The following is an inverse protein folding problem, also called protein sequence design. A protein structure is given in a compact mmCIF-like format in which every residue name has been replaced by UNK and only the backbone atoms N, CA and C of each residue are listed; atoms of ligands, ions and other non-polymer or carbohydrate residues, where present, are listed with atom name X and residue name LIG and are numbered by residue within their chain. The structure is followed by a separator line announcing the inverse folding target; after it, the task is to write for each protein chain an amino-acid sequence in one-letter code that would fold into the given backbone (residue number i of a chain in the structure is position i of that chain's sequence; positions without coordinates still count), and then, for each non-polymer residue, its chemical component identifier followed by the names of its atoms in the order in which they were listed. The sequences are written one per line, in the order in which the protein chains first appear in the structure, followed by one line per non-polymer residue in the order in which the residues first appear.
data_IF_248564877923
#
_entry.id   IF_248564877923
#
_cell.length_a   1.000
_cell.length_b   1.000
_cell.length_c   1.000
_cell.angle_alpha   90.00
_cell.angle_beta   90.00
_cell.angle_gamma   90.00
#
_symmetry.space_group_name_H-M   'P 1'
#
loop_
_entity.id
_entity.type
_entity.pdbx_description
1 polymer ?
#
# COMPACT_ATOMS: atom_id res chain seq x y z
N UNK A 1 -14.05 -5.03 10.41
CA UNK A 1 -12.70 -5.03 9.47
C UNK A 1 -12.79 -3.18 9.04
N UNK A 2 -11.64 -2.38 9.28
CA UNK A 2 -11.52 -1.22 8.23
C UNK A 2 -12.26 -1.43 7.06
N UNK A 3 -12.86 -0.12 6.56
CA UNK A 3 -13.37 -0.34 5.61
C UNK A 3 -12.27 0.36 4.24
N UNK A 4 -11.44 0.82 4.46
CA UNK A 4 -10.23 1.55 3.86
C UNK A 4 -9.09 0.20 3.86
N UNK A 5 -8.93 -0.57 4.64
CA UNK A 5 -7.97 -2.05 4.20
C UNK A 5 -8.59 -2.87 3.55
N UNK A 6 -10.32 -2.64 3.56
CA UNK A 6 -11.32 -4.43 2.60
C UNK A 6 -10.80 -3.40 1.40
N UNK A 7 -10.61 -1.69 1.31
CA UNK A 7 -10.56 -1.31 0.19
C UNK A 7 -9.21 -1.99 -0.96
N UNK A 8 -8.39 -1.46 0.19
CA UNK A 8 -7.21 -1.59 -0.19
C UNK A 8 -6.28 -3.72 -0.57
N UNK A 9 -7.61 -4.49 0.04
CA UNK A 9 -7.71 -5.89 -0.04
C UNK A 9 -8.39 -6.57 -1.53
N UNK A 10 -9.65 -5.22 -1.91
CA UNK A 10 -10.08 -5.33 -3.61
C UNK A 10 -9.13 -5.17 -4.75
N UNK A 11 -8.70 -4.04 -4.04
CA UNK A 11 -7.27 -3.69 -5.10
C UNK A 11 -6.48 -4.74 -5.34
N UNK A 12 -5.76 -5.28 -4.15
CA UNK A 12 -5.25 -6.55 -4.31
C UNK A 12 -6.03 -8.07 -5.34
N UNK A 13 -7.16 -7.97 -4.59
CA UNK A 13 -7.91 -9.25 -5.56
C UNK A 13 -7.90 -8.58 -7.09
N UNK A 14 -8.42 -7.75 -7.37
CA UNK A 14 -8.09 -6.80 -8.86
C UNK A 14 -6.55 -6.97 -9.72
N UNK A 15 -6.17 -6.85 -8.99
CA UNK A 15 -4.09 -7.47 -9.57
C UNK A 15 -4.03 -8.48 -9.45
N UNK A 16 -4.74 -9.41 -8.92
CA UNK A 16 -4.68 -10.91 -8.56
C UNK A 16 -5.00 -11.40 -9.87
N UNK A 17 -6.61 -11.29 -9.89
CA UNK A 17 -7.17 -11.69 -11.15
C UNK A 17 -6.82 -10.85 -12.75
N UNK A 18 -6.04 -9.64 -13.11
CA UNK A 18 -5.47 -9.27 -14.12
C UNK A 18 -4.48 -10.18 -14.16
N UNK A 19 -3.55 -11.11 -13.76
CA UNK A 19 -2.72 -11.89 -13.42
C UNK A 19 -1.53 -11.04 -12.63
N UNK A 20 -1.51 -10.51 -12.09
CA UNK A 20 -0.29 -9.74 -11.40
C UNK A 20 -0.03 -9.77 -9.88
N UNK A 21 0.56 -9.39 -8.83
CA UNK A 21 0.61 -9.73 -7.85
C UNK A 21 -0.11 -9.15 -7.09
N UNK A 22 -1.06 -10.14 -5.88
CA UNK A 22 -1.89 -9.41 -5.66
C UNK A 22 -1.30 -8.35 -4.01
N UNK A 23 -1.21 -7.12 -4.43
CA UNK A 23 -0.83 -5.93 -3.38
C UNK A 23 -1.49 -4.84 -3.74
N UNK A 24 -2.62 -4.60 -2.78
CA UNK A 24 -3.25 -2.76 -2.85
C UNK A 24 -3.01 -1.80 -2.30
N UNK A 25 -3.35 -1.05 -2.35
CA UNK A 25 -3.36 0.55 -1.64
C UNK A 25 -4.18 1.39 -1.80
N UNK A 26 -4.64 2.23 -0.58
CA UNK A 26 -5.56 3.33 -0.80
C UNK A 26 -5.01 4.42 0.18
N UNK A 27 -5.23 5.66 -0.57
CA UNK A 27 -4.57 7.16 0.09
C UNK A 27 -6.12 7.88 1.05
N UNK A 28 -5.84 8.30 1.89
CA UNK A 28 -7.45 8.28 2.80
C UNK A 28 -7.13 9.61 3.11
N UNK A 29 -7.97 10.91 2.71
CA UNK A 29 -7.69 12.18 3.25
C UNK A 29 -8.96 12.48 3.33
N UNK A 30 -9.93 12.72 5.17
CA UNK A 30 -10.72 13.65 5.23
C UNK A 30 -11.97 11.84 5.24
N UNK A 31 -11.64 10.83 5.46
CA UNK A 31 -12.66 9.61 5.21
C UNK A 31 -13.11 9.03 3.57
N UNK A 32 -12.20 10.01 3.09
CA UNK A 32 -12.28 9.78 1.37
C UNK A 32 -10.74 9.24 0.52
N UNK A 33 -11.26 7.47 -0.05
CA UNK A 33 -10.14 7.75 -0.85
C UNK A 33 -9.84 8.65 -1.77
N UNK A 34 -8.81 9.00 -2.01
CA UNK A 34 -7.83 10.01 -3.01
C UNK A 34 -7.03 9.25 -3.86
N UNK A 35 -7.04 8.43 -3.95
CA UNK A 35 -6.09 7.27 -4.75
C UNK A 35 -6.11 5.97 -4.18
N UNK A 36 -6.32 5.23 -5.45
CA UNK A 36 -6.26 3.68 -4.87
C UNK A 36 -5.78 2.92 -6.45
N UNK A 37 -4.94 1.71 -6.06
CA UNK A 37 -4.09 1.57 -6.77
C UNK A 37 -3.51 -0.34 -5.99
N UNK A 38 -2.83 -1.23 -7.26
CA UNK A 38 -2.64 -2.32 -6.67
C UNK A 38 -0.95 -1.99 -7.66
N UNK A 39 -0.01 -3.46 -7.84
CA UNK A 39 0.86 -3.95 -8.42
C UNK A 39 0.14 -3.96 -9.49
N UNK A 40 0.83 -3.16 -10.61
CA UNK A 40 1.38 -3.48 -12.01
C UNK A 40 2.51 -4.10 -12.52
N UNK A 41 3.18 -4.46 -11.44
CA UNK A 41 4.47 -5.53 -12.14
C UNK A 41 4.47 -5.96 -13.09
N UNK A 42 3.68 -7.10 -13.29
CA UNK A 42 3.19 -7.99 -14.40
C UNK A 42 2.14 -7.30 -15.45
N UNK A 43 1.58 -6.57 -15.41
CA UNK A 43 0.70 -6.03 -16.04
C UNK A 43 1.52 -4.99 -17.39
N UNK A 44 1.51 -3.91 -16.59
CA UNK A 44 2.61 -3.22 -17.43
C UNK A 44 4.28 -3.26 -17.69
N UNK A 45 4.93 -4.31 -16.93
CA UNK A 45 5.77 -4.35 -17.00
C UNK A 45 6.68 -3.57 -16.26
N UNK A 46 6.30 -2.54 -15.65
CA UNK A 46 6.75 -1.43 -14.77
C UNK A 46 7.60 -2.12 -13.53
N UNK A 47 8.83 -1.21 -12.80
CA UNK A 47 9.36 -1.84 -11.91
C UNK A 47 9.09 -0.91 -10.72
N UNK A 48 7.89 0.03 -11.17
CA UNK A 48 7.88 1.34 -10.10
C UNK A 48 6.48 0.68 -9.34
N UNK A 49 5.34 0.53 -10.54
CA UNK A 49 3.98 0.47 -9.47
C UNK A 49 3.96 -0.17 -9.05
N UNK A 50 4.61 -0.51 -8.31
CA UNK A 50 4.30 -0.93 -6.83
C UNK A 50 2.80 -0.49 -6.49
N UNK A 51 1.46 -1.39 -5.70
CA UNK A 51 0.49 -1.32 -5.45
C UNK A 51 0.20 1.01 -4.92
N UNK A 52 1.41 0.79 -3.77
CA UNK A 52 1.63 2.39 -3.07
C UNK A 52 1.94 3.10 -4.35
N UNK A 53 2.60 2.91 -5.14
CA UNK A 53 2.88 4.17 -6.31
C UNK A 53 2.14 4.06 -7.30
N UNK A 54 1.29 3.10 -7.32
CA UNK A 54 0.06 3.26 -8.33
C UNK A 54 -0.84 3.87 -7.49
N UNK A 55 -1.14 3.86 -6.27
CA UNK A 55 -2.32 4.61 -5.40
C UNK A 55 -1.84 6.22 -5.73
N UNK A 56 -0.42 6.10 -5.28
CA UNK A 56 0.04 8.07 -5.42
C UNK A 56 0.01 8.30 -7.07
N UNK A 57 -0.08 7.34 -8.08
CA UNK A 57 -0.06 8.21 -9.60
C UNK A 57 -1.55 7.95 -9.52
N UNK A 58 -2.51 7.36 -9.10
CA UNK A 58 -4.05 7.70 -9.05
C UNK A 58 -4.31 8.98 -8.47
N UNK A 59 -3.86 9.27 -7.06
CA UNK A 59 -4.00 10.28 -6.46
C UNK A 59 -4.15 11.43 -7.11
N UNK A 60 -3.03 11.62 -8.36
CA UNK A 60 -2.46 12.62 -8.58
C UNK A 60 -2.25 13.43 -7.68
N UNK A 61 -1.35 14.90 -8.45
CA UNK A 61 -0.60 15.89 -7.29
C UNK A 61 -1.75 16.48 -6.60
N UNK A 62 -1.11 16.25 -4.90
CA UNK A 62 -2.01 17.06 -3.96
C UNK A 62 -1.32 18.20 -3.49
N UNK A 63 -2.04 19.05 -2.90
CA UNK A 63 -0.90 19.86 -1.69
C UNK A 63 -0.44 18.93 -0.38
N UNK A 64 0.61 19.88 -0.41
CA UNK A 64 1.77 19.52 0.89
C UNK A 64 0.73 18.86 1.96
N UNK A 65 -0.62 19.83 2.49
CA UNK A 65 -1.07 19.84 3.43
C UNK A 65 -2.23 18.43 2.88
N UNK A 66 -2.63 18.40 2.23
CA UNK A 66 -3.27 17.30 1.83
C UNK A 66 -2.71 16.31 2.22
N UNK A 67 -1.31 15.98 2.26
CA UNK A 67 -0.64 14.64 1.81
C UNK A 67 -0.57 14.25 3.31
N UNK A 68 -0.05 15.76 3.89
CA UNK A 68 -0.01 15.46 5.47
C UNK A 68 -0.83 15.01 6.28
N UNK A 69 -2.11 15.02 6.07
CA UNK A 69 -3.21 14.61 6.78
C UNK A 69 -3.74 13.45 5.86
N UNK A 70 -3.08 13.22 5.47
CA UNK A 70 -3.58 11.68 4.81
C UNK A 70 -3.05 10.32 5.22
N UNK A 71 -3.56 9.58 5.53
CA UNK A 71 -3.22 7.84 5.50
C UNK A 71 -3.15 7.06 4.65
N UNK A 72 -1.95 6.09 4.50
CA UNK A 72 -1.86 5.37 3.43
C UNK A 72 -2.47 3.89 3.95
N UNK A 73 -3.52 3.22 3.29
CA UNK A 73 -3.33 1.90 4.06
C UNK A 73 -2.66 0.99 2.66
N UNK A 74 -1.98 0.06 2.72
CA UNK A 74 -1.53 -1.36 2.39
C UNK A 74 -1.58 -2.25 2.43
N UNK A 75 -1.98 -3.33 1.52
CA UNK A 75 -1.62 -4.81 1.96
C UNK A 75 -0.53 -5.78 2.32
N UNK A 76 0.57 -4.85 2.02
CA UNK A 76 1.83 -5.28 2.09
C UNK A 76 3.00 -4.52 3.45
N UNK A 77 3.82 -4.55 3.68
CA UNK A 77 4.52 -3.85 4.18
C UNK A 77 5.66 -3.10 3.04
N UNK A 78 5.25 -1.83 3.16
CA UNK A 78 5.93 -0.81 2.58
C UNK A 78 7.38 -1.12 1.94
N UNK A 79 7.94 -1.31 0.55
CA UNK A 79 9.41 -1.38 0.35
C UNK A 79 10.19 -0.24 0.42
N UNK A 80 11.68 0.16 -0.14
CA UNK A 80 12.10 0.89 0.26
C UNK A 80 11.70 1.93 -0.36
N UNK A 81 11.23 1.78 -1.99
CA UNK A 81 10.71 2.82 -2.65
C UNK A 81 9.64 3.37 -2.31
N UNK A 82 8.65 2.30 -1.42
CA UNK A 82 7.35 2.92 -1.21
C UNK A 82 7.53 3.89 0.30
N UNK A 83 7.98 3.34 0.94
CA UNK A 83 8.35 3.92 1.87
C UNK A 83 8.69 5.58 2.00
N UNK A 84 9.79 5.20 1.01
CA UNK A 84 10.32 7.22 0.89
C UNK A 84 9.20 7.69 0.14
N UNK A 85 8.19 7.36 -1.11
CA UNK A 85 7.51 7.79 -1.37
C UNK A 85 6.76 8.54 -0.23
N UNK A 86 6.27 7.67 0.74
CA UNK A 86 5.65 8.09 1.72
C UNK A 86 5.77 9.04 2.51
N UNK A 87 7.61 9.05 3.14
CA UNK A 87 8.50 10.23 3.52
C UNK A 87 8.48 11.60 2.75
N UNK A 88 8.55 11.09 1.33
CA UNK A 88 8.57 12.37 0.58
C UNK A 88 7.81 13.21 0.17
N UNK A 89 6.02 12.80 0.33
CA UNK A 89 4.96 13.46 0.53
C UNK A 89 4.57 13.70 1.50
N UNK A 90 5.11 13.25 2.67
CA UNK A 90 4.21 13.37 4.15
C UNK A 90 3.42 12.91 4.59
N UNK A 91 3.10 12.00 4.11
CA UNK A 91 1.91 10.95 4.53
C UNK A 91 2.17 10.84 6.24
N UNK A 92 1.13 11.06 6.87
CA UNK A 92 1.61 10.95 8.32
C UNK A 92 1.32 9.84 9.54
N UNK A 93 0.50 8.74 8.16
CA UNK A 93 0.54 7.57 8.87
C UNK A 93 0.00 6.12 7.77
N UNK A 94 0.78 5.56 8.21
CA UNK A 94 0.45 3.85 7.43
C UNK A 94 -0.01 2.93 8.18
N UNK A 95 -1.21 1.99 7.53
CA UNK A 95 -1.70 0.85 8.42
C UNK A 95 -1.26 -0.62 6.88
N UNK A 96 -0.64 -0.83 7.47
CA UNK A 96 -0.28 -2.43 7.25
C UNK A 96 -0.92 -3.50 7.14
N UNK A 97 -1.43 -4.12 6.44
CA UNK A 97 -2.75 -5.37 6.34
C UNK A 97 -1.34 -6.60 6.74
N UNK A 98 -0.04 -6.85 6.25
CA UNK A 98 0.85 -7.24 6.90
C UNK A 98 2.05 -7.37 6.72
N UNK A 99 3.08 -8.00 7.92
CA UNK A 99 4.20 -8.08 7.70
C UNK A 99 5.39 -9.45 7.71
N UNK A 100 4.27 -10.53 7.67
CA UNK A 100 4.61 -11.70 7.97
C UNK A 100 5.73 -12.55 6.47
N UNK A 101 5.06 -12.18 5.35
CA UNK A 101 5.43 -12.51 4.11
C UNK A 101 6.54 -11.79 3.79
N UNK A 102 6.16 -10.40 4.17
CA UNK A 102 7.88 -9.08 3.58
C UNK A 102 7.76 -8.30 4.80
N UNK A 103 8.89 -8.08 5.15
CA UNK A 103 9.06 -6.62 6.28
C UNK A 103 9.75 -6.22 5.44
N UNK A 104 9.07 -4.93 5.35
CA UNK A 104 9.50 -3.70 4.36
C UNK A 104 10.62 -2.55 5.17
N UNK A 105 10.54 -1.42 5.19
CA UNK A 105 11.24 -0.19 5.74
C UNK A 105 10.23 0.19 7.13
N UNK A 106 9.51 -0.60 7.67
CA UNK A 106 9.00 0.08 8.95
C UNK A 106 9.44 0.75 10.16
N UNK A 107 10.65 0.19 10.08
CA UNK A 107 12.02 0.93 11.14
C UNK A 107 12.54 2.81 10.67
N UNK A 108 12.58 2.43 9.33
CA UNK A 108 12.56 4.19 8.97
C UNK A 108 11.79 4.98 8.58
N UNK A 109 10.27 4.00 8.40
CA UNK A 109 9.36 5.23 8.49
C UNK A 109 9.08 6.07 10.34
N UNK A 110 9.35 4.84 10.81
CA UNK A 110 8.68 5.16 12.37
C UNK A 110 10.07 6.37 12.84
N UNK A 111 11.49 5.95 12.20
CA UNK A 111 12.83 6.80 12.56
C UNK A 111 12.17 8.33 11.76
N UNK A 112 11.31 8.41 10.97
CA UNK A 112 10.99 9.70 10.16
C UNK A 112 9.98 10.34 10.65
N UNK A 113 8.86 9.61 11.78
CA UNK A 113 8.05 10.48 12.35
C UNK A 113 6.94 9.83 11.55
N UNK A 114 6.90 8.84 10.81
CA UNK A 114 5.45 8.28 10.42
C UNK A 114 5.01 7.16 11.59
N UNK A 115 3.92 7.33 11.96
CA UNK A 115 2.61 6.39 12.57
C UNK A 115 2.28 5.06 11.81
N UNK A 116 2.93 4.37 12.60
CA UNK A 116 2.57 2.96 11.43
C UNK A 116 2.04 1.86 12.50
N UNK A 117 1.14 1.51 11.51
CA UNK A 117 0.06 0.10 12.25
C UNK A 117 0.53 -0.86 11.80
N UNK A 118 0.50 -2.15 12.12
CA UNK A 118 0.43 -3.58 11.06
C UNK A 118 -0.90 -4.30 11.92
N UNK A 119 -1.69 -4.76 11.20
CA UNK A 119 -2.91 -5.51 11.27
C UNK A 119 -2.71 -6.72 11.50
N UNK A 120 -1.87 -7.44 10.93
CA UNK A 120 -1.70 -9.10 10.82
C UNK A 120 -2.78 -9.55 9.91
N UNK A 121 -3.58 -8.43 9.13
CA UNK A 121 -4.48 -9.62 8.48
C UNK A 121 -4.64 -10.68 7.53
N UNK A 122 -5.44 -11.38 8.49
CA UNK A 122 -5.22 -12.73 7.69
C UNK A 122 -5.35 -13.00 6.09
N UNK A 123 -6.35 -12.32 5.91
CA UNK A 123 -6.39 -12.17 4.15
C UNK A 123 -5.76 -11.63 3.58
N UNK A 124 -4.93 -10.31 3.67
CA UNK A 124 -3.71 -10.39 3.35
C UNK A 124 -2.90 -11.31 3.58
N UNK A 125 -2.69 -11.83 4.52
CA UNK A 125 -1.20 -12.80 4.14
C UNK A 125 -1.64 -13.71 3.48
N UNK A 126 -3.10 -14.10 3.41
CA UNK A 126 -3.56 -15.47 2.55
C UNK A 126 -3.40 -15.36 1.14
N UNK A 127 -3.63 -13.78 0.49
CA UNK A 127 -3.57 -13.51 -0.78
C UNK A 127 -1.89 -13.54 -1.34
N UNK A 128 -1.19 -13.16 0.02
CA UNK A 128 0.02 -13.13 -0.65
C UNK A 128 0.99 -14.54 -0.59
N UNK A 129 0.75 -15.53 0.46
CA UNK A 129 1.17 -16.66 0.79
C UNK A 129 0.51 -17.19 -0.52
N UNK A 130 -0.67 -17.70 -0.97
CA UNK A 130 -1.36 -18.08 -2.09
C UNK A 130 -0.21 -17.71 -3.46
N UNK A 131 -0.16 -16.94 -3.63
CA UNK A 131 0.49 -16.51 -4.95
C UNK A 131 1.92 -17.05 -4.81
N UNK A 132 2.73 -16.80 -3.86
CA UNK A 132 4.07 -17.23 -3.48
C UNK A 132 3.98 -18.74 -3.98
N UNK A 133 2.69 -19.50 -3.20
CA UNK A 133 3.02 -20.77 -3.66
C UNK A 133 2.98 -21.27 -4.96
N UNK A 134 2.37 -20.51 -5.60
CA UNK A 134 2.11 -20.86 -6.94
C UNK A 134 3.45 -20.60 -7.66
N UNK A 135 4.73 -20.18 -7.18
CA UNK A 135 5.83 -20.51 -8.12
C UNK A 135 6.97 -21.46 -7.69
#
# INVERSE_FOLDING_TARGET
MDKFMQAAIEEAQKGLVEGGIPIGSVIVHNNKIIGRGHNRRVQSGSPILHGEMDAFENAGRQSAQTYRESIIYTTLSPCAMCSGAIILYGISHVVIGENHTFLGEEALLIARGVSVEVLQNQQCIHLMQNFIDTF
#
